data_IF_807650643932
#
_entry.id   IF_807650643932
#
_cell.length_a   1.000
_cell.length_b   1.000
_cell.length_c   1.000
_cell.angle_alpha   90.00
_cell.angle_beta   90.00
_cell.angle_gamma   90.00
#
_symmetry.space_group_name_H-M   'P 1'
#
loop_
_entity.id
_entity.type
_entity.pdbx_description
1 polymer ?
#
# COMPACT_ATOMS: atom_id res chain seq x y z
N UNK A 1 -29.44 -12.97 -29.66
CA UNK A 1 -29.03 -11.44 -29.13
C UNK A 1 -28.80 -11.54 -27.63
N UNK A 2 -26.90 -11.36 -27.42
CA UNK A 2 -26.58 -10.65 -26.48
C UNK A 2 -27.01 -9.38 -25.77
N UNK A 3 -27.94 -9.07 -25.01
CA UNK A 3 -27.76 -7.65 -24.35
C UNK A 3 -26.93 -7.70 -23.27
N UNK A 4 -25.97 -6.12 -23.34
CA UNK A 4 -25.71 -5.81 -22.24
C UNK A 4 -26.02 -4.64 -21.62
N UNK A 5 -25.80 -4.65 -20.46
CA UNK A 5 -26.73 -3.33 -19.78
C UNK A 5 -25.79 -2.46 -19.90
N UNK A 6 -24.88 -1.85 -20.53
CA UNK A 6 -24.37 -0.82 -21.37
C UNK A 6 -23.32 -1.46 -22.44
N UNK A 7 -23.13 -0.12 -23.00
CA UNK A 7 -22.57 -0.49 -24.56
C UNK A 7 -21.17 -0.97 -23.88
N UNK A 8 -20.83 -1.85 -24.77
CA UNK A 8 -19.43 -2.72 -24.78
C UNK A 8 -18.76 -2.12 -25.07
N UNK A 9 -18.54 -1.12 -26.09
CA UNK A 9 -17.44 -0.15 -26.47
C UNK A 9 -17.43 0.48 -25.44
N UNK A 10 -18.09 1.42 -24.45
CA UNK A 10 -17.56 1.88 -23.32
C UNK A 10 -16.77 1.04 -21.94
N UNK A 11 -17.24 -0.17 -21.78
CA UNK A 11 -16.61 -1.02 -21.34
C UNK A 11 -15.22 -0.92 -22.08
N UNK A 12 -14.79 -2.08 -23.10
CA UNK A 12 -13.84 -1.95 -23.62
C UNK A 12 -13.10 -0.87 -23.81
N UNK A 13 -13.27 0.70 -23.63
CA UNK A 13 -12.33 1.85 -23.47
C UNK A 13 -12.21 2.08 -22.30
N UNK A 14 -12.73 1.40 -21.17
CA UNK A 14 -12.99 2.14 -19.98
C UNK A 14 -11.42 1.05 -19.29
N UNK A 15 -11.59 -0.42 -20.00
CA UNK A 15 -10.67 -0.98 -20.21
C UNK A 15 -9.02 -0.87 -20.49
N UNK A 16 -9.47 -0.57 -21.46
CA UNK A 16 -7.82 0.06 -22.80
C UNK A 16 -7.12 1.39 -22.35
N UNK A 17 -8.39 2.53 -21.71
CA UNK A 17 -7.75 3.69 -21.35
C UNK A 17 -8.90 4.06 -20.44
N UNK A 18 -8.30 3.79 -18.96
CA UNK A 18 -8.75 3.86 -17.65
C UNK A 18 -8.46 5.38 -17.36
N UNK A 19 -9.44 6.15 -16.76
CA UNK A 19 -9.03 7.04 -16.15
C UNK A 19 -7.61 7.09 -14.78
N UNK A 20 -6.72 7.40 -15.14
CA UNK A 20 -5.60 7.39 -14.44
C UNK A 20 -5.03 8.84 -14.03
N UNK A 21 -4.52 8.86 -12.52
CA UNK A 21 -4.21 9.76 -11.84
C UNK A 21 -2.25 9.85 -11.51
N UNK A 22 -1.41 10.60 -12.57
CA UNK A 22 -0.26 10.41 -12.98
C UNK A 22 0.15 11.27 -11.73
N UNK A 23 -0.27 12.43 -11.37
CA UNK A 23 0.08 13.06 -10.26
C UNK A 23 0.13 12.71 -8.65
N UNK A 24 1.58 11.88 -8.79
CA UNK A 24 1.35 11.21 -7.07
C UNK A 24 3.18 11.11 -7.38
N UNK A 25 4.00 11.15 -5.95
CA UNK A 25 5.01 10.50 -5.75
C UNK A 25 5.01 9.29 -4.72
N UNK A 26 5.82 8.51 -4.85
CA UNK A 26 6.02 7.71 -3.84
C UNK A 26 6.82 7.67 -3.15
N UNK A 27 6.88 8.21 -1.93
CA UNK A 27 7.16 8.70 -0.93
C UNK A 27 7.47 7.81 0.69
N UNK A 28 8.55 6.77 1.28
CA UNK A 28 8.56 6.25 2.25
C UNK A 28 9.07 7.69 3.65
N UNK A 29 7.68 7.89 4.20
CA UNK A 29 8.29 8.40 5.62
C UNK A 29 8.34 8.07 6.25
N UNK A 30 8.73 8.68 7.66
CA UNK A 30 9.02 8.12 8.65
C UNK A 30 7.77 7.46 9.62
N UNK A 31 8.05 6.56 10.50
CA UNK A 31 7.00 6.00 10.94
C UNK A 31 6.60 6.56 12.19
N UNK A 32 5.28 6.77 12.24
CA UNK A 32 4.77 7.21 13.50
C UNK A 32 3.75 6.68 14.32
N UNK A 33 4.97 5.61 14.92
CA UNK A 33 4.91 4.46 16.13
C UNK A 33 3.37 4.54 16.81
N UNK A 34 3.35 6.24 17.90
CA UNK A 34 1.98 6.26 18.56
C UNK A 34 1.61 6.35 17.97
N UNK A 35 0.72 7.13 16.54
CA UNK A 35 -0.52 7.17 16.07
C UNK A 35 -0.57 5.80 15.37
N UNK A 36 -0.10 4.91 15.22
CA UNK A 36 -0.09 3.58 14.60
C UNK A 36 -0.88 2.40 15.85
N UNK A 37 -0.37 2.69 16.97
CA UNK A 37 -0.88 1.74 18.04
C UNK A 37 -1.95 2.45 18.41
N UNK A 38 -2.54 3.65 18.70
CA UNK A 38 -3.78 4.24 18.89
C UNK A 38 -4.87 3.91 17.87
N UNK A 39 -4.59 3.93 16.70
CA UNK A 39 -5.40 3.65 16.07
C UNK A 39 -5.72 1.83 15.90
N UNK A 40 -4.60 0.88 16.01
CA UNK A 40 -4.90 -0.31 15.90
C UNK A 40 -5.25 -0.77 17.12
N UNK A 41 -4.73 -0.37 17.85
CA UNK A 41 -4.73 -1.28 19.32
C UNK A 41 -6.09 -0.41 20.17
N UNK A 42 -5.96 0.55 19.76
CA UNK A 42 -6.89 1.86 20.80
C UNK A 42 -8.75 1.71 19.98
N UNK A 43 -8.75 2.07 19.13
CA UNK A 43 -9.34 2.69 18.27
C UNK A 43 -10.10 0.91 17.39
N UNK A 44 -9.34 -0.19 16.87
CA UNK A 44 -9.93 -0.63 16.14
C UNK A 44 -9.65 -2.33 17.05
N UNK A 45 -9.52 -2.30 18.31
CA UNK A 45 -9.00 -3.55 18.94
C UNK A 45 -8.19 -4.58 18.89
N UNK A 46 -6.92 -4.21 18.18
CA UNK A 46 -6.17 -5.15 17.29
C UNK A 46 -4.90 -5.53 18.70
N UNK A 47 -4.49 -6.47 18.58
CA UNK A 47 -3.59 -7.86 19.83
C UNK A 47 -2.36 -6.44 19.89
N UNK A 48 -1.93 -5.77 20.83
CA UNK A 48 -0.76 -4.88 21.01
C UNK A 48 0.12 -5.54 20.80
N UNK A 49 0.81 -6.58 21.10
CA UNK A 49 1.67 -7.74 20.82
C UNK A 49 1.76 -8.20 19.78
N UNK A 50 1.04 -8.28 18.74
CA UNK A 50 0.93 -8.41 17.36
C UNK A 50 1.27 -6.81 16.85
N UNK A 51 0.64 -5.80 17.18
CA UNK A 51 0.83 -4.87 16.36
C UNK A 51 2.38 -4.74 16.64
N UNK A 52 3.57 -4.71 17.83
CA UNK A 52 4.29 -4.31 18.24
C UNK A 52 5.30 -5.00 17.11
N UNK A 53 5.03 -6.33 17.78
CA UNK A 53 6.02 -7.35 16.31
C UNK A 53 6.15 -6.80 15.29
N UNK A 54 4.61 -6.86 14.74
CA UNK A 54 4.38 -5.64 13.41
C UNK A 54 5.54 -4.56 13.01
N UNK A 55 5.38 -3.75 13.78
CA UNK A 55 6.15 -2.78 13.55
C UNK A 55 7.68 -2.83 13.56
N UNK A 56 8.21 -3.52 14.83
CA UNK A 56 9.44 -4.19 14.67
C UNK A 56 10.19 -4.58 13.32
N UNK A 57 8.74 -5.16 12.92
CA UNK A 57 9.62 -5.99 11.46
C UNK A 57 9.93 -4.68 10.33
N UNK A 58 8.72 -4.11 10.68
CA UNK A 58 8.60 -2.96 9.64
C UNK A 58 9.62 -1.88 9.57
N UNK A 59 10.36 -1.05 11.07
CA UNK A 59 11.44 -0.59 11.03
C UNK A 59 12.97 -1.45 10.58
N UNK A 60 12.69 -2.88 10.85
CA UNK A 60 14.06 -3.62 9.91
C UNK A 60 13.81 -3.42 8.66
N UNK A 61 12.98 -4.02 7.74
CA UNK A 61 12.87 -3.66 6.47
C UNK A 61 13.10 -1.99 6.52
N UNK A 62 12.48 -1.32 6.48
CA UNK A 62 13.31 0.15 6.32
C UNK A 62 14.27 0.57 6.12
N UNK A 63 15.13 -0.04 7.60
CA UNK A 63 16.33 0.38 7.54
C UNK A 63 17.42 -0.42 6.67
N UNK A 64 16.72 -2.10 6.14
CA UNK A 64 17.79 -2.72 5.33
C UNK A 64 18.14 -2.23 3.49
N UNK A 65 16.18 -1.39 3.32
CA UNK A 65 16.60 -0.44 2.33
C UNK A 65 17.41 0.73 1.83
N UNK A 66 17.96 1.18 3.00
CA UNK A 66 18.88 2.14 3.14
C UNK A 66 20.21 1.28 2.81
N UNK A 67 20.32 0.46 2.71
CA UNK A 67 21.61 -0.26 2.43
C UNK A 67 21.39 -1.42 0.99
N UNK A 68 21.13 -0.62 0.00
CA UNK A 68 21.26 -1.49 -1.52
C UNK A 68 22.63 -1.85 -1.46
N UNK A 69 22.65 -3.59 -1.64
CA UNK A 69 23.85 -4.12 -2.06
C UNK A 69 23.69 -4.16 -3.42
N UNK A 70 24.98 -4.46 -4.46
CA UNK A 70 25.02 -4.84 -5.92
C UNK A 70 23.81 -6.42 -6.52
N UNK A 71 23.82 -7.13 -5.49
CA UNK A 71 23.17 -8.18 -5.35
C UNK A 71 21.83 -7.97 -5.36
N UNK A 72 21.10 -6.61 -5.16
CA UNK A 72 19.89 -6.46 -5.11
C UNK A 72 19.21 -5.75 -6.57
N UNK A 73 20.31 -5.63 -7.11
CA UNK A 73 20.00 -5.21 -8.35
C UNK A 73 19.98 -6.34 -9.09
N UNK A 74 20.88 -7.02 -9.35
CA UNK A 74 21.24 -7.83 -10.74
C UNK A 74 20.62 -9.07 -10.12
#
# INVERSE_FOLDING_TARGET
NVKFPVDPLLIKKHFLDPPINRNYRIVFGELDEKGLIELLVHEHDFSKDRVLRGVERLKKALSKRKESTLDSFF
#
